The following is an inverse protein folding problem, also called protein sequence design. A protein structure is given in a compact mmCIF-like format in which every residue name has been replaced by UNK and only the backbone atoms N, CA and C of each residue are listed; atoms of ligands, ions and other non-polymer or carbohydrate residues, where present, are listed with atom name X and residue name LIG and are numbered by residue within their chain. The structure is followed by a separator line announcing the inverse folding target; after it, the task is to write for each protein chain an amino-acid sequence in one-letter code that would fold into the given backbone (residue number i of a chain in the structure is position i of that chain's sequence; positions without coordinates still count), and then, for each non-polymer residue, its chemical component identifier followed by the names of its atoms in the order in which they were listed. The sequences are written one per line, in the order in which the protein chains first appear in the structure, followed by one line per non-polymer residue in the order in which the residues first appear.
data_IF_494399501511
#
_entry.id   IF_494399501511
#
_cell.length_a   1.000
_cell.length_b   1.000
_cell.length_c   1.000
_cell.angle_alpha   90.00
_cell.angle_beta   90.00
_cell.angle_gamma   90.00
#
_symmetry.space_group_name_H-M   'P 1'
#
loop_
_entity.id
_entity.type
_entity.pdbx_description
1 polymer ?
#
# COMPACT_ATOMS: atom_id res chain seq x y z
N UNK A 1 10.50 5.75 15.86
CA UNK A 1 11.68 6.25 14.81
C UNK A 1 11.11 5.70 13.71
N UNK A 2 12.02 4.81 13.16
CA UNK A 2 12.23 4.30 11.78
C UNK A 2 10.47 3.58 10.77
N UNK A 3 9.66 3.32 11.83
CA UNK A 3 7.90 2.64 11.43
C UNK A 3 7.33 4.37 11.33
N UNK A 4 7.33 5.51 11.98
CA UNK A 4 6.79 6.19 12.11
C UNK A 4 7.61 7.34 11.07
N UNK A 5 8.62 7.13 10.16
CA UNK A 5 9.16 7.95 9.17
C UNK A 5 8.63 7.27 8.04
N UNK A 6 8.66 5.68 8.00
CA UNK A 6 7.85 5.11 7.09
C UNK A 6 6.48 5.56 6.84
N UNK A 7 5.80 5.48 7.87
CA UNK A 7 4.35 5.96 7.63
C UNK A 7 4.23 7.45 7.52
N UNK A 8 4.83 8.23 7.35
CA UNK A 8 4.96 9.65 7.18
C UNK A 8 5.17 9.71 5.69
N UNK A 9 6.18 8.89 5.01
CA UNK A 9 6.38 8.74 3.18
C UNK A 9 5.40 8.22 2.54
N UNK A 10 4.99 7.26 3.23
CA UNK A 10 3.71 6.46 2.67
C UNK A 10 2.58 7.31 3.00
N UNK A 11 2.60 8.22 3.81
CA UNK A 11 1.20 9.29 3.77
C UNK A 11 1.17 10.37 2.87
N UNK A 12 2.41 10.81 2.90
CA UNK A 12 2.48 11.74 1.88
C UNK A 12 2.93 11.37 0.12
N UNK A 13 3.00 10.35 0.08
CA UNK A 13 2.16 9.59 -1.26
C UNK A 13 1.13 9.71 -1.57
N UNK A 14 0.49 8.62 -0.69
CA UNK A 14 -0.56 8.44 -0.93
C UNK A 14 -2.23 9.73 -0.64
N UNK A 15 -2.23 10.41 -0.10
CA UNK A 15 -2.45 11.78 0.14
C UNK A 15 -2.95 12.23 -1.50
N UNK A 16 -1.89 11.80 -2.51
CA UNK A 16 -1.90 12.26 -3.71
C UNK A 16 -2.57 11.22 -4.38
N UNK A 17 -2.54 10.07 -3.79
CA UNK A 17 -3.59 9.22 -4.58
C UNK A 17 -5.10 9.42 -4.59
N UNK A 18 -5.55 9.87 -3.43
CA UNK A 18 -6.62 10.01 -2.68
C UNK A 18 -7.40 10.95 -3.10
N UNK A 19 -6.13 12.13 -3.78
CA UNK A 19 -6.78 13.65 -4.08
C UNK A 19 -6.90 13.09 -6.15
N UNK A 20 -6.52 12.04 -6.61
CA UNK A 20 -5.98 11.97 -8.15
C UNK A 20 -5.20 12.96 -8.55
N UNK A 21 -3.87 13.62 -7.72
CA UNK A 21 -3.65 14.48 -8.28
C UNK A 21 -1.51 13.52 -8.15
N UNK A 22 -0.61 14.04 -8.87
CA UNK A 22 0.41 13.77 -8.89
C UNK A 22 1.47 14.81 -8.33
N UNK A 23 2.30 14.07 -7.82
CA UNK A 23 3.61 15.16 -7.32
C UNK A 23 4.71 14.20 -7.26
N UNK A 24 5.95 14.83 -7.88
CA UNK A 24 7.09 14.30 -8.14
C UNK A 24 8.09 14.37 -7.39
N UNK A 25 7.71 15.45 -6.69
CA UNK A 25 8.76 15.90 -5.49
C UNK A 25 9.53 14.74 -4.95
N UNK A 26 10.32 14.64 -4.93
CA UNK A 26 11.09 13.75 -3.85
C UNK A 26 10.85 13.83 -2.66
N UNK A 27 10.53 15.58 -2.52
CA UNK A 27 11.11 15.84 -0.84
C UNK A 27 9.07 15.67 -0.02
N UNK A 28 9.68 14.66 1.04
CA UNK A 28 7.80 14.76 1.87
C UNK A 28 7.25 15.70 2.15
N UNK A 29 7.82 16.80 2.52
CA UNK A 29 7.60 17.90 2.51
C UNK A 29 6.96 18.52 2.04
N UNK A 30 7.65 18.54 0.27
CA UNK A 30 6.89 19.10 -0.56
C UNK A 30 5.86 18.26 -1.54
N UNK A 31 5.91 17.24 -1.01
CA UNK A 31 4.54 16.58 -1.27
C UNK A 31 3.34 16.65 -0.44
N UNK A 32 3.49 17.02 0.75
CA UNK A 32 2.41 17.60 1.51
C UNK A 32 1.99 18.95 1.39
N UNK A 33 2.72 19.99 0.92
CA UNK A 33 2.47 21.05 0.58
C UNK A 33 1.79 21.21 -1.24
N UNK A 34 2.84 20.92 -1.47
CA UNK A 34 1.96 20.07 -3.03
C UNK A 34 -0.02 19.40 -3.42
N UNK A 35 0.21 18.73 -2.00
CA UNK A 35 -1.52 18.22 -2.03
C UNK A 35 -2.38 18.78 -1.57
N UNK A 36 -1.49 20.21 -0.54
CA UNK A 36 -2.53 21.61 -0.66
C UNK A 36 -2.69 22.19 -1.13
N UNK A 37 -1.69 22.40 -2.37
CA UNK A 37 -1.89 23.87 -3.38
C UNK A 37 -3.04 22.89 -4.67
N UNK A 38 -2.70 21.84 -4.92
CA UNK A 38 -3.31 20.78 -5.69
C UNK A 38 -4.89 20.07 -5.16
N UNK A 39 -5.53 20.57 -4.25
CA UNK A 39 -6.66 20.39 -3.23
C UNK A 39 -7.87 20.47 -4.42
N UNK A 40 -7.59 21.88 -4.68
CA UNK A 40 -8.81 22.63 -6.22
C UNK A 40 -8.96 22.18 -7.41
N UNK A 41 -7.68 21.46 -7.64
CA UNK A 41 -7.63 20.52 -8.65
C UNK A 41 -7.96 18.92 -8.27
N UNK A 42 -8.15 18.62 -7.59
CA UNK A 42 -8.38 16.97 -6.95
C UNK A 42 -9.87 16.27 -7.27
N UNK A 43 -10.01 15.52 -7.91
CA UNK A 43 -11.32 14.88 -8.44
C UNK A 43 -12.05 14.51 -7.15
N UNK A 44 -13.36 15.04 -7.56
CA UNK A 44 -13.96 15.17 -6.49
C UNK A 44 -14.91 13.61 -6.36
N UNK A 45 -14.81 12.65 -7.60
CA UNK A 45 -15.41 11.25 -7.51
C UNK A 45 -14.29 10.96 -6.56
N UNK A 46 -13.38 10.51 -7.01
CA UNK A 46 -12.25 9.92 -6.48
C UNK A 46 -12.14 10.31 -5.26
N UNK A 47 -11.81 11.70 -4.61
CA UNK A 47 -11.90 12.37 -3.02
C UNK A 47 -13.28 11.64 -2.31
N UNK A 48 -14.17 11.32 -2.97
CA UNK A 48 -15.51 10.98 -2.06
C UNK A 48 -15.13 9.35 -1.75
N UNK A 49 -14.42 8.71 -3.05
CA UNK A 49 -14.57 6.75 -2.42
C UNK A 49 -13.39 7.24 -1.36
N UNK A 50 -12.37 7.95 -1.42
CA UNK A 50 -10.91 7.76 -0.54
C UNK A 50 -11.66 8.13 0.74
N UNK A 51 -12.69 9.13 1.01
CA UNK A 51 -12.84 9.89 2.61
C UNK A 51 -13.87 8.79 2.65
N UNK A 52 -14.78 8.07 1.89
CA UNK A 52 -15.73 7.30 2.47
C UNK A 52 -15.06 5.80 3.13
N UNK A 53 -13.88 5.30 2.63
CA UNK A 53 -13.63 4.49 2.68
C UNK A 53 -12.42 4.77 4.47
N UNK A 54 -11.84 5.80 4.31
CA UNK A 54 -10.53 6.54 5.45
C UNK A 54 -12.10 6.60 6.96
N UNK A 55 -13.57 7.09 6.33
CA UNK A 55 -14.00 7.22 7.33
C UNK A 55 -14.40 5.57 7.52
N UNK A 56 -15.12 4.74 6.62
CA UNK A 56 -14.84 3.42 7.27
C UNK A 56 -13.93 2.98 8.02
N UNK A 57 -12.38 2.51 7.75
CA UNK A 57 -11.40 2.67 8.70
C UNK A 57 -11.16 2.94 10.24
N UNK A 58 -11.39 4.25 9.87
CA UNK A 58 -11.65 4.71 11.28
C UNK A 58 -13.24 4.29 11.94
N UNK A 59 -14.04 4.00 12.13
CA UNK A 59 -15.09 3.83 12.75
C UNK A 59 -15.47 2.09 12.36
N UNK A 60 -14.64 1.71 11.92
CA UNK A 60 -14.91 -0.09 12.05
C UNK A 60 -14.24 -0.45 13.21
N UNK A 61 -13.42 -0.10 14.02
CA UNK A 61 -12.98 -0.58 14.97
C UNK A 61 -13.75 0.08 16.70
N UNK A 62 -14.50 0.87 16.12
CA UNK A 62 -15.95 0.67 16.74
C UNK A 62 -17.40 0.29 16.79
N UNK A 63 -17.27 -0.46 15.93
CA UNK A 63 -18.20 -1.12 15.38
C UNK A 63 -18.19 -2.72 15.83
N UNK A 64 -19.19 -2.80 16.79
CA UNK A 64 -19.00 -3.81 18.19
C UNK A 64 -19.74 -4.82 16.87
N UNK A 65 -20.35 -5.05 16.01
CA UNK A 65 -21.09 -6.00 15.24
C UNK A 65 -20.57 -7.30 14.83
N UNK A 66 -20.91 -8.54 14.95
CA UNK A 66 -20.15 -9.46 14.76
C UNK A 66 -19.58 -9.58 13.56
N UNK A 67 -20.18 -9.37 12.38
CA UNK A 67 -20.64 -9.42 10.93
C UNK A 67 -19.55 -8.51 10.40
N UNK A 68 -19.23 -7.06 11.34
CA UNK A 68 -18.29 -6.67 10.42
C UNK A 68 -16.59 -6.89 11.55
N UNK A 69 -16.93 -7.77 12.13
CA UNK A 69 -15.36 -8.44 12.87
C UNK A 69 -14.90 -9.43 12.09
N UNK A 70 -15.99 -10.22 10.81
CA UNK A 70 -15.46 -11.50 9.85
C UNK A 70 -14.50 -10.89 8.84
N UNK A 71 -14.19 -10.00 8.57
CA UNK A 71 -13.14 -9.57 7.78
C UNK A 71 -12.25 -8.47 7.80
N UNK A 72 -11.31 -7.88 7.88
CA UNK A 72 -10.34 -7.07 8.24
C UNK A 72 -11.00 -5.78 7.36
N UNK A 73 -10.71 -4.45 8.47
CA UNK A 73 -11.40 -3.29 7.72
C UNK A 73 -11.17 -2.93 6.48
N UNK A 74 -9.94 -3.18 5.64
CA UNK A 74 -9.55 -3.16 4.80
C UNK A 74 -10.21 -3.75 3.59
N UNK A 75 -10.50 -5.14 3.66
CA UNK A 75 -11.54 -5.46 2.98
C UNK A 75 -12.78 -5.18 2.63
N UNK A 76 -13.34 -4.32 3.51
CA UNK A 76 -14.79 -3.76 3.77
C UNK A 76 -14.79 -2.20 2.69
N UNK A 77 -13.33 -1.71 3.04
CA UNK A 77 -12.95 -0.83 1.67
C UNK A 77 -13.27 -0.72 0.82
N UNK A 78 -12.64 -2.08 0.27
CA UNK A 78 -13.18 -2.73 -1.12
C UNK A 78 -14.12 -3.19 -1.33
N UNK A 79 -14.74 -3.69 -0.87
CA UNK A 79 -16.49 -3.81 -0.85
C UNK A 79 -16.91 -3.10 -1.10
N UNK A 80 -16.90 -1.67 -0.42
CA UNK A 80 -17.62 -0.65 -0.57
C UNK A 80 -16.89 0.51 -1.61
N UNK A 81 -16.32 -0.03 -2.15
CA UNK A 81 -15.82 0.30 -3.62
C UNK A 81 -16.21 0.09 -4.55
N UNK A 82 -16.69 -1.16 -4.89
CA UNK A 82 -17.48 -1.62 -5.69
C UNK A 82 -18.50 -1.44 -6.35
N UNK A 83 -19.48 -0.14 -5.25
CA UNK A 83 -20.88 0.50 -6.03
C UNK A 83 -20.35 1.28 -6.57
N UNK A 84 -18.99 1.86 -5.92
CA UNK A 84 -19.13 3.50 -6.06
C UNK A 84 -18.56 3.37 -7.96
N UNK A 85 -17.85 1.98 -8.26
CA UNK A 85 -17.01 1.84 -9.36
C UNK A 85 -18.19 1.68 -10.58
N UNK A 86 -19.23 0.88 -10.18
CA UNK A 86 -20.66 0.33 -10.99
C UNK A 86 -21.33 1.82 -11.12
N UNK A 87 -21.77 2.78 -10.34
CA UNK A 87 -22.30 3.85 -10.04
C UNK A 87 -21.33 4.70 -10.90
N UNK A 88 -20.85 5.64 -10.95
CA UNK A 88 -19.85 6.33 -11.86
C UNK A 88 -19.05 5.76 -12.95
N UNK A 89 -19.69 4.37 -12.76
CA UNK A 89 -18.63 3.86 -14.36
C UNK A 89 -17.75 3.58 -14.78
N UNK A 90 -16.69 4.08 -13.66
CA UNK A 90 -15.56 3.55 -14.03
C UNK A 90 -14.94 2.74 -15.20
N UNK A 91 -15.67 1.74 -15.93
CA UNK A 91 -15.13 0.65 -16.87
C UNK A 91 -14.38 1.35 -18.25
N UNK A 92 -15.47 2.42 -18.63
CA UNK A 92 -15.87 3.70 -19.81
C UNK A 92 -15.01 4.76 -19.57
N UNK A 93 -13.87 5.00 -20.53
CA UNK A 93 -13.54 6.20 -20.46
C UNK A 93 -14.65 7.94 -20.64
N UNK A 94 -15.66 8.23 -19.97
CA UNK A 94 -15.72 9.70 -20.15
C UNK A 94 -15.35 10.48 -18.84
N UNK A 95 -16.32 11.96 -19.11
CA UNK A 95 -16.51 12.96 -18.48
C UNK A 95 -17.44 13.12 -17.79
N UNK A 96 -17.38 13.30 -16.55
CA UNK A 96 -18.65 13.62 -15.39
C UNK A 96 -17.91 15.91 -15.23
N UNK A 97 -19.08 16.12 -15.60
CA UNK A 97 -18.97 17.91 -15.20
C UNK A 97 -19.25 17.53 -13.42
N UNK A 98 -18.83 18.43 -12.50
CA UNK A 98 -19.14 18.94 -11.27
C UNK A 98 -18.51 20.56 -10.96
N UNK A 99 -19.41 20.91 -10.14
CA UNK A 99 -19.32 22.44 -10.30
C UNK A 99 -18.59 23.45 -11.35
N UNK A 100 -18.99 22.95 -12.67
CA UNK A 100 -18.74 23.46 -14.08
C UNK A 100 -16.60 23.04 -14.19
N UNK A 101 -16.50 22.02 -14.25
CA UNK A 101 -15.41 21.66 -14.12
C UNK A 101 -15.63 20.17 -14.39
N UNK A 102 -15.14 19.16 -15.58
CA UNK A 102 -14.85 18.23 -16.20
C UNK A 102 -13.82 17.33 -15.62
N UNK A 103 -14.12 16.35 -15.22
CA UNK A 103 -13.10 15.42 -14.54
C UNK A 103 -13.43 14.35 -15.71
N UNK A 104 -12.37 13.40 -15.57
CA UNK A 104 -12.28 12.10 -16.37
C UNK A 104 -12.06 11.10 -15.62
N UNK A 105 -13.21 10.58 -15.77
CA UNK A 105 -13.27 8.96 -15.09
C UNK A 105 -13.08 7.85 -16.21
N UNK A 106 -12.44 6.58 -15.53
CA UNK A 106 -11.69 5.51 -16.48
C UNK A 106 -11.15 4.57 -15.73
N UNK A 107 -10.91 3.38 -16.84
CA UNK A 107 -10.26 1.94 -16.27
C UNK A 107 -8.76 2.51 -15.66
N UNK A 108 -8.40 3.63 -15.87
CA UNK A 108 -7.22 3.96 -15.32
C UNK A 108 -6.99 4.67 -13.85
N UNK A 109 -8.64 4.54 -13.23
CA UNK A 109 -7.97 4.31 -11.79
C UNK A 109 -8.85 3.43 -11.58
N UNK A 110 -8.56 2.52 -11.99
CA UNK A 110 -8.81 0.67 -11.66
C UNK A 110 -7.94 0.32 -11.73
N UNK A 111 -7.23 -0.72 -10.51
CA UNK A 111 -6.30 -1.73 -10.94
C UNK A 111 -6.12 -2.50 -11.74
N UNK A 112 -5.54 -2.59 -12.75
CA UNK A 112 -5.25 -3.73 -14.06
C UNK A 112 -5.11 -4.99 -12.95
N UNK A 113 -6.10 -5.46 -13.34
CA UNK A 113 -5.65 -7.44 -12.95
C UNK A 113 -5.21 -8.15 -14.15
N UNK A 114 -4.39 -8.68 -14.30
CA UNK A 114 -3.84 -9.55 -15.21
C UNK A 114 -4.97 -10.72 -15.65
N UNK A 115 -5.42 -10.48 -16.94
CA UNK A 115 -5.75 -11.62 -17.43
C UNK A 115 -5.86 -12.99 -16.99
N UNK A 116 -4.69 -13.46 -16.70
CA UNK A 116 -3.87 -14.70 -17.11
C UNK A 116 -2.56 -14.68 -15.82
N UNK A 117 -3.26 -15.33 -13.71
CA UNK A 117 -2.39 -15.14 -13.27
C UNK A 117 -0.88 -16.14 -13.66
N UNK A 118 -1.12 -17.03 -14.40
CA UNK A 118 0.04 -17.83 -14.75
C UNK A 118 1.18 -17.32 -16.02
N UNK A 119 0.34 -16.17 -16.57
CA UNK A 119 1.29 -14.86 -17.10
C UNK A 119 2.96 -13.95 -16.54
N UNK A 120 1.58 -13.91 -15.22
CA UNK A 120 2.04 -12.86 -14.62
C UNK A 120 3.44 -12.88 -13.52
N UNK A 121 3.39 -14.30 -13.43
CA UNK A 121 4.83 -15.04 -12.57
C UNK A 121 5.99 -15.22 -12.97
N UNK A 122 6.66 -13.62 -12.83
CA UNK A 122 8.15 -13.37 -13.11
C UNK A 122 9.06 -14.20 -12.42
N UNK A 123 9.89 -15.04 -13.19
CA UNK A 123 10.69 -15.58 -12.57
C UNK A 123 12.17 -14.75 -12.36
N UNK A 124 12.85 -15.24 -11.76
CA UNK A 124 14.26 -14.22 -11.31
C UNK A 124 15.13 -14.26 -12.44
N UNK A 125 15.21 -12.57 -12.85
CA UNK A 125 16.32 -12.76 -14.01
C UNK A 125 17.94 -12.35 -13.09
N UNK A 126 18.67 -13.27 -13.48
CA UNK A 126 20.18 -13.31 -12.96
C UNK A 126 21.02 -12.39 -13.97
N UNK A 127 20.97 -11.69 -15.03
CA UNK A 127 21.89 -11.25 -15.90
C UNK A 127 22.66 -9.74 -15.52
N UNK A 128 22.26 -9.28 -14.41
CA UNK A 128 22.71 -8.48 -13.52
C UNK A 128 23.97 -9.22 -12.31
N UNK A 129 23.69 -10.16 -12.27
CA UNK A 129 24.52 -10.36 -10.98
C UNK A 129 26.08 -10.09 -10.43
N UNK A 130 26.73 -10.38 -11.79
CA UNK A 130 27.90 -10.01 -12.00
C UNK A 130 28.30 -8.55 -11.35
N UNK A 131 27.05 -7.49 -11.64
CA UNK A 131 27.56 -6.24 -11.43
C UNK A 131 27.44 -5.60 -9.77
N UNK A 132 28.49 -4.51 -9.94
CA UNK A 132 27.99 -4.71 -8.53
C UNK A 132 27.03 -3.48 -8.09
N UNK A 133 25.92 -2.98 -8.87
CA UNK A 133 24.88 -2.65 -9.05
C UNK A 133 24.04 -3.39 -7.31
N UNK A 134 23.62 -4.68 -8.04
CA UNK A 134 23.36 -5.75 -7.75
C UNK A 134 23.24 -6.05 -6.77
N UNK A 135 24.72 -6.23 -5.87
CA UNK A 135 24.61 -6.46 -5.04
C UNK A 135 24.99 -5.36 -3.82
N UNK A 136 25.04 -4.34 -4.07
CA UNK A 136 24.68 -2.84 -3.28
C UNK A 136 23.20 -3.00 -3.19
N UNK A 137 22.09 -3.42 -4.18
CA UNK A 137 20.74 -3.29 -3.76
C UNK A 137 20.80 -4.49 -2.81
N UNK A 138 21.10 -5.52 -3.47
CA UNK A 138 20.99 -6.71 -2.13
C UNK A 138 21.25 -6.55 -1.17
N UNK A 139 22.29 -6.31 -0.71
CA UNK A 139 22.93 -5.96 0.68
C UNK A 139 21.70 -4.54 1.49
N UNK A 140 21.49 -3.77 0.52
CA UNK A 140 20.98 -2.95 1.22
C UNK A 140 19.28 -3.60 1.77
N UNK A 141 18.50 -4.15 0.44
CA UNK A 141 17.34 -4.70 1.18
C UNK A 141 17.81 -5.73 2.56
N UNK A 142 18.15 -5.99 2.13
CA UNK A 142 18.87 -7.27 3.05
C UNK A 142 18.42 -6.66 4.43
N UNK A 143 19.77 -5.40 5.08
CA UNK A 143 19.17 -4.77 5.89
C UNK A 143 18.74 -4.08 6.16
N UNK A 144 17.77 -3.21 5.44
CA UNK A 144 16.43 -2.63 5.66
C UNK A 144 15.84 -3.79 6.35
N UNK A 145 15.05 -4.92 5.44
CA UNK A 145 14.17 -6.08 5.77
C UNK A 145 14.21 -6.56 7.24
N UNK A 146 15.95 -6.77 7.48
CA UNK A 146 16.53 -7.85 8.51
C UNK A 146 15.92 -6.91 9.99
N UNK A 147 16.52 -5.29 10.00
CA UNK A 147 16.45 -4.16 11.05
C UNK A 147 14.78 -4.22 11.34
N UNK A 148 14.01 -4.19 10.47
CA UNK A 148 13.01 -3.62 10.22
C UNK A 148 11.95 -5.21 10.95
N UNK A 149 12.16 -5.72 10.54
CA UNK A 149 11.23 -7.12 11.32
C UNK A 149 11.83 -7.62 12.30
N UNK A 150 13.22 -7.28 13.17
CA UNK A 150 13.59 -6.92 14.44
C UNK A 150 13.07 -6.42 15.25
N UNK A 151 12.72 -5.07 14.70
CA UNK A 151 12.36 -4.15 15.21
C UNK A 151 10.96 -3.97 15.69
N UNK A 152 10.08 -5.09 14.37
CA UNK A 152 8.40 -5.05 14.53
C UNK A 152 8.44 -6.56 15.67
N UNK A 153 9.43 -7.13 15.51
CA UNK A 153 9.51 -8.06 16.78
C UNK A 153 9.67 -7.81 18.12
N UNK A 154 10.51 -7.32 18.22
CA UNK A 154 10.46 -6.31 19.91
C UNK A 154 9.56 -5.59 19.90
N UNK A 155 9.10 -4.98 18.86
CA UNK A 155 7.78 -4.01 19.71
C UNK A 155 6.56 -4.94 19.83
N UNK A 156 6.29 -5.91 19.04
CA UNK A 156 5.34 -6.82 19.40
C UNK A 156 5.43 -7.77 20.82
N UNK A 157 6.57 -7.84 21.00
CA UNK A 157 7.10 -8.55 22.67
C UNK A 157 6.88 -7.49 23.75
N UNK A 158 6.88 -6.08 23.39
CA UNK A 158 6.92 -5.05 24.52
C UNK A 158 5.23 -5.46 24.43
N UNK A 159 4.22 -5.12 23.36
CA UNK A 159 2.94 -5.52 23.20
C UNK A 159 2.39 -6.34 24.03
N UNK A 160 3.00 -7.21 24.10
CA UNK A 160 2.26 -9.14 24.34
C UNK A 160 1.87 -9.25 25.85
N UNK A 161 0.56 -8.78 26.27
CA UNK A 161 0.13 -9.18 27.63
C UNK A 161 1.00 -10.14 28.40
N UNK A 162 1.36 -11.37 27.75
CA UNK A 162 2.22 -12.76 28.13
C UNK A 162 3.50 -12.61 28.08
N UNK A 163 4.01 -11.68 27.85
CA UNK A 163 5.56 -11.02 28.46
C UNK A 163 6.04 -12.29 27.48
N UNK A 164 5.53 -12.89 26.08
CA UNK A 164 6.60 -13.75 25.29
C UNK A 164 7.18 -13.35 24.63
N UNK A 165 8.38 -14.15 24.67
CA UNK A 165 9.72 -13.62 23.69
C UNK A 165 9.99 -14.01 22.78
N UNK A 166 10.22 -13.27 21.48
CA UNK A 166 10.19 -13.80 19.94
C UNK A 166 11.97 -14.19 19.87
N UNK A 167 11.56 -15.65 19.41
CA UNK A 167 13.42 -16.00 18.84
C UNK A 167 13.70 -15.48 17.81
N UNK A 168 14.85 -14.69 17.64
CA UNK A 168 14.63 -13.79 16.57
C UNK A 168 15.44 -14.26 15.74
N UNK A 169 16.41 -15.40 15.71
CA UNK A 169 16.70 -16.17 15.06
C UNK A 169 16.11 -17.05 14.28
N UNK A 170 14.61 -17.85 15.06
CA UNK A 170 13.72 -18.48 14.20
C UNK A 170 13.10 -17.33 13.20
N UNK A 171 12.81 -16.26 13.69
CA UNK A 171 12.11 -15.63 13.34
C UNK A 171 12.83 -14.79 11.17
N UNK A 172 13.73 -14.69 11.43
CA UNK A 172 14.90 -14.22 10.53
C UNK A 172 15.05 -15.41 9.71
N UNK A 173 15.44 -16.17 9.87
CA UNK A 173 15.30 -17.82 8.94
C UNK A 173 14.22 -18.02 7.98
N UNK A 174 13.12 -17.69 9.22
CA UNK A 174 11.27 -17.73 8.67
C UNK A 174 11.35 -16.76 7.64
N UNK A 175 11.29 -15.54 7.77
CA UNK A 175 11.45 -14.75 6.47
C UNK A 175 12.28 -14.64 5.35
N UNK A 176 13.23 -15.33 6.00
CA UNK A 176 14.41 -15.67 5.19
C UNK A 176 14.14 -16.45 3.63
N UNK A 177 13.84 -17.80 3.87
CA UNK A 177 12.84 -18.72 3.60
C UNK A 177 12.08 -18.49 2.30
N UNK A 178 11.04 -17.25 3.45
CA UNK A 178 9.40 -16.73 3.23
C UNK A 178 9.79 -16.04 1.59
N UNK A 179 10.96 -15.09 1.77
CA UNK A 179 11.58 -14.31 1.01
C UNK A 179 11.84 -14.86 -0.55
N UNK A 180 12.36 -16.03 0.00
CA UNK A 180 13.59 -16.88 -1.15
C UNK A 180 11.86 -17.95 -2.14
N UNK A 181 11.23 -18.16 -1.28
CA UNK A 181 10.03 -18.83 -2.28
C UNK A 181 9.87 -17.57 -2.82
N UNK A 182 9.31 -16.25 -2.21
CA UNK A 182 8.37 -15.12 -2.68
C UNK A 182 9.40 -14.70 -4.13
N UNK A 183 10.16 -14.76 -4.08
CA UNK A 183 11.38 -14.90 -5.10
C UNK A 183 11.72 -15.20 -6.21
N UNK A 184 11.71 -16.46 -5.82
CA UNK A 184 11.17 -17.36 -7.05
C UNK A 184 9.67 -16.93 -7.93
N UNK A 185 8.92 -16.84 -7.11
CA UNK A 185 7.53 -16.74 -7.88
C UNK A 185 7.75 -14.88 -8.83
N UNK A 186 8.41 -14.25 -8.19
CA UNK A 186 8.17 -12.63 -8.54
C UNK A 186 8.21 -11.75 -7.37
N UNK A 187 7.95 -12.70 -6.52
CA UNK A 187 7.03 -11.77 -5.72
C UNK A 187 8.15 -10.76 -4.25
N UNK A 188 7.94 -9.94 -4.01
CA UNK A 188 8.89 -9.19 -2.99
C UNK A 188 8.89 -9.32 -2.04
N UNK A 189 10.03 -8.88 -1.16
CA UNK A 189 10.97 -9.23 0.19
C UNK A 189 9.60 -9.40 0.73
N UNK A 190 9.50 -10.33 1.96
CA UNK A 190 8.29 -10.90 3.34
C UNK A 190 8.77 -10.11 4.30
N UNK A 191 8.60 -9.15 5.05
CA UNK A 191 8.88 -8.36 6.13
C UNK A 191 7.41 -9.27 7.05
N UNK A 192 8.28 -8.98 8.54
CA UNK A 192 7.32 -9.21 9.68
C UNK A 192 6.03 -8.15 10.12
#
# INVERSE_FOLDING_TARGET
GILAAIGIIIFSKQIHVALDTQSDSPSIIQNLIDAVIKLPQANPFVVIISLTGLILLIFHSKLNYRFFQILPAPMWVVALSIPFVYGFNFFDNHTLSFLGTNYELGPKLLLEIPDKISGSIMHPNFNKINTIEFWTTVLSILMITSIESLAIAKAVDKLDPYKRKTDLNKELTGIGLSTIAAGMIGGLPIIA
#
